data_IF_778234716916
#
_entry.id   IF_778234716916
#
_cell.length_a   1.000
_cell.length_b   1.000
_cell.length_c   1.000
_cell.angle_alpha   90.00
_cell.angle_beta   90.00
_cell.angle_gamma   90.00
#
_symmetry.space_group_name_H-M   'P 1'
#
loop_
_entity.id
_entity.type
_entity.pdbx_description
1 polymer ?
#
# COMPACT_ATOMS: atom_id res chain seq x y z
N UNK A 1 23.61 -71.04 -10.83
CA UNK A 1 23.45 -70.99 -11.90
C UNK A 1 22.49 -71.96 -12.24
N UNK A 2 22.15 -72.02 -14.00
CA UNK A 2 20.57 -70.97 -13.54
C UNK A 2 19.45 -72.07 -14.24
N UNK A 3 17.95 -71.44 -14.14
CA UNK A 3 17.34 -70.24 -13.81
C UNK A 3 16.00 -70.71 -13.70
N UNK A 4 14.70 -69.62 -13.59
CA UNK A 4 13.56 -69.11 -13.49
C UNK A 4 13.02 -68.80 -14.68
N UNK A 5 11.67 -69.01 -15.21
CA UNK A 5 10.69 -68.76 -14.85
C UNK A 5 9.38 -68.78 -15.94
N UNK A 6 8.31 -69.25 -15.37
CA UNK A 6 7.39 -68.89 -16.57
C UNK A 6 6.88 -67.49 -16.75
N UNK A 7 6.51 -67.28 -18.58
CA UNK A 7 6.12 -66.15 -18.76
C UNK A 7 4.53 -66.65 -18.43
N UNK A 8 3.81 -65.16 -18.06
CA UNK A 8 2.40 -64.86 -18.54
C UNK A 8 2.15 -63.58 -18.85
N UNK A 9 1.28 -63.29 -19.70
CA UNK A 9 1.16 -62.25 -20.32
C UNK A 9 0.73 -61.05 -19.35
N UNK A 10 0.68 -59.70 -19.15
CA UNK A 10 0.55 -58.78 -18.58
C UNK A 10 0.10 -57.32 -19.31
N UNK A 11 -0.97 -56.90 -19.77
CA UNK A 11 -1.14 -55.58 -20.82
C UNK A 11 -0.37 -54.63 -20.27
N UNK A 12 0.27 -53.81 -21.40
CA UNK A 12 0.78 -52.36 -20.75
C UNK A 12 -0.28 -51.56 -20.75
N UNK A 13 -0.41 -50.82 -19.54
CA UNK A 13 -1.37 -49.74 -18.85
C UNK A 13 -0.35 -48.41 -19.78
N UNK A 14 -1.47 -47.74 -20.13
CA UNK A 14 -1.03 -46.30 -21.56
C UNK A 14 -0.41 -45.61 -20.65
N UNK A 15 0.87 -45.02 -20.75
CA UNK A 15 1.60 -44.22 -20.24
C UNK A 15 0.72 -42.46 -20.68
N UNK A 16 -0.47 -41.99 -19.97
CA UNK A 16 -0.55 -40.89 -19.77
C UNK A 16 0.19 -39.82 -19.71
N UNK A 17 1.16 -38.63 -21.02
CA UNK A 17 1.91 -38.22 -20.98
C UNK A 17 1.14 -36.55 -21.12
N UNK A 18 1.21 -36.58 -19.75
CA UNK A 18 0.90 -34.52 -19.58
C UNK A 18 1.99 -34.42 -19.45
N UNK A 19 2.63 -33.87 -20.40
CA UNK A 19 3.51 -33.01 -20.37
C UNK A 19 3.08 -31.36 -20.20
N UNK A 20 4.02 -30.57 -19.12
CA UNK A 20 4.30 -29.44 -19.39
C UNK A 20 2.96 -28.11 -19.74
N UNK A 21 2.41 -28.05 -18.41
CA UNK A 21 2.23 -26.56 -17.95
C UNK A 21 1.89 -26.04 -16.45
N UNK A 22 3.32 -25.77 -16.08
CA UNK A 22 3.60 -25.47 -14.27
C UNK A 22 3.42 -24.08 -13.96
N UNK A 23 3.79 -23.71 -15.04
CA UNK A 23 5.07 -21.72 -15.24
C UNK A 23 4.26 -20.79 -14.80
N UNK A 24 2.48 -21.16 -14.60
CA UNK A 24 1.44 -20.16 -14.54
C UNK A 24 1.23 -20.40 -13.47
N UNK A 25 0.85 -21.25 -12.98
CA UNK A 25 -0.22 -21.77 -11.50
C UNK A 25 0.67 -21.21 -10.46
N UNK A 26 1.97 -21.35 -10.52
CA UNK A 26 2.69 -20.82 -9.29
C UNK A 26 2.30 -19.74 -8.39
N UNK A 27 2.08 -18.54 -9.15
CA UNK A 27 1.88 -17.15 -8.30
C UNK A 27 0.45 -17.19 -8.06
N UNK A 28 -0.41 -17.77 -8.89
CA UNK A 28 -2.00 -17.95 -8.27
C UNK A 28 -2.06 -18.67 -7.21
N UNK A 29 -1.62 -19.67 -6.97
CA UNK A 29 -0.96 -20.55 -6.00
C UNK A 29 -0.65 -19.77 -4.81
N UNK A 30 0.71 -19.58 -5.11
CA UNK A 30 1.37 -18.54 -4.10
C UNK A 30 0.24 -17.18 -3.31
N UNK A 31 0.07 -16.44 -4.24
CA UNK A 31 -1.34 -15.18 -4.19
C UNK A 31 -2.55 -16.34 -3.15
N UNK A 32 -2.81 -16.89 -3.32
CA UNK A 32 -4.11 -17.80 -2.47
C UNK A 32 -3.47 -18.20 -1.29
N UNK A 33 -2.70 -18.91 -1.12
CA UNK A 33 -1.73 -19.33 -0.14
C UNK A 33 -1.24 -18.40 0.84
N UNK A 34 -1.29 -17.36 0.22
CA UNK A 34 -0.61 -15.92 1.32
C UNK A 34 -2.40 -15.12 1.30
N UNK A 35 -3.60 -15.08 0.67
CA UNK A 35 -4.85 -14.43 1.13
C UNK A 35 -5.76 -15.58 1.92
N UNK A 36 -5.25 -17.02 2.14
CA UNK A 36 -5.80 -17.81 2.98
C UNK A 36 -5.20 -18.46 3.85
N UNK A 37 -4.29 -18.02 4.54
CA UNK A 37 -3.15 -17.97 5.34
C UNK A 37 -3.97 -17.17 6.48
N UNK A 38 -3.91 -18.48 7.32
CA UNK A 38 -4.38 -17.96 9.28
C UNK A 38 -4.08 -17.17 9.78
N UNK A 39 -2.76 -16.34 9.36
CA UNK A 39 -2.11 -15.00 9.80
C UNK A 39 -2.12 -14.16 9.35
N UNK A 40 -3.17 -13.79 7.77
CA UNK A 40 -3.31 -12.92 7.52
C UNK A 40 -4.54 -12.29 7.80
N UNK A 41 -5.19 -11.17 9.03
CA UNK A 41 -6.00 -10.98 9.67
C UNK A 41 -6.63 -9.67 8.56
N UNK A 42 -7.25 -9.60 7.61
CA UNK A 42 -7.43 -8.37 6.93
C UNK A 42 -8.18 -7.55 7.53
N UNK A 43 -9.72 -8.09 8.49
CA UNK A 43 -10.65 -7.77 9.46
C UNK A 43 -9.84 -6.86 10.33
N UNK A 44 -9.04 -7.34 11.31
CA UNK A 44 -8.27 -6.81 11.94
C UNK A 44 -7.54 -5.32 11.40
N UNK A 45 -7.07 -5.57 9.91
CA UNK A 45 -6.43 -4.61 9.98
C UNK A 45 -6.75 -3.35 9.26
N UNK A 46 -8.01 -3.78 8.69
CA UNK A 46 -8.90 -2.65 8.29
C UNK A 46 -9.96 -2.48 9.75
N UNK A 47 -10.08 -2.99 10.70
CA UNK A 47 -10.22 -2.19 11.92
C UNK A 47 -9.51 -1.72 12.63
N UNK A 48 -8.18 -1.64 12.49
CA UNK A 48 -6.88 -0.79 12.72
C UNK A 48 -6.99 0.35 11.87
N UNK A 49 -6.89 0.43 10.94
CA UNK A 49 -6.70 1.43 10.17
C UNK A 49 -8.04 2.79 10.48
N UNK A 50 -9.19 2.10 10.25
CA UNK A 50 -10.51 2.85 11.00
C UNK A 50 -10.33 3.59 12.39
N UNK A 51 -9.93 2.57 13.43
CA UNK A 51 -9.90 3.19 14.43
C UNK A 51 -8.41 4.39 14.64
N UNK A 52 -7.95 4.52 13.62
CA UNK A 52 -6.39 5.34 13.52
C UNK A 52 -7.54 6.65 12.55
N UNK A 53 -8.21 6.52 11.63
CA UNK A 53 -9.03 7.70 10.92
C UNK A 53 -8.96 8.70 12.05
N UNK A 54 -10.28 8.34 12.63
CA UNK A 54 -10.51 9.02 13.97
C UNK A 54 -9.91 10.04 14.68
N UNK A 55 -9.05 9.57 15.56
CA UNK A 55 -8.01 10.15 15.75
C UNK A 55 -6.71 11.43 14.79
N UNK A 56 -6.49 10.45 13.81
CA UNK A 56 -5.55 11.34 12.91
C UNK A 56 -6.22 12.53 12.35
N UNK A 57 -7.64 12.37 12.07
CA UNK A 57 -8.25 13.52 11.55
C UNK A 57 -8.15 14.65 13.03
N UNK A 58 -8.64 14.19 14.31
CA UNK A 58 -8.47 14.92 15.33
C UNK A 58 -7.29 16.06 15.56
N UNK A 59 -6.14 15.12 15.51
CA UNK A 59 -4.54 15.63 15.07
C UNK A 59 -4.39 16.33 13.97
N UNK A 60 -5.38 16.48 12.81
CA UNK A 60 -5.65 17.43 11.76
C UNK A 60 -6.33 18.68 11.96
N UNK A 61 -7.35 18.84 13.16
CA UNK A 61 -7.89 19.71 13.58
C UNK A 61 -6.84 21.29 14.18
N UNK A 62 -6.72 22.24 13.32
CA UNK A 62 -5.56 23.21 13.50
C UNK A 62 -5.84 23.02 15.28
N UNK A 63 -6.99 23.36 15.98
CA UNK A 63 -6.43 23.66 17.41
C UNK A 63 -5.57 22.61 18.27
N UNK A 64 -5.72 21.32 18.02
CA UNK A 64 -4.35 20.61 18.60
C UNK A 64 -3.65 20.69 18.38
N UNK A 65 -3.14 20.36 16.53
CA UNK A 65 -1.82 21.16 15.95
C UNK A 65 -1.48 22.01 16.76
N UNK A 66 -2.09 23.56 16.63
CA UNK A 66 -1.62 24.83 17.33
C UNK A 66 -0.86 24.10 18.69
N UNK A 67 -1.70 23.52 19.88
CA UNK A 67 -1.53 23.52 20.98
C UNK A 67 -0.04 22.18 20.77
N UNK A 68 0.11 21.40 20.07
CA UNK A 68 1.48 20.64 19.88
C UNK A 68 3.13 21.55 19.22
N UNK A 69 2.14 22.56 18.23
CA UNK A 69 3.55 23.24 18.10
C UNK A 69 3.63 24.10 18.78
N UNK A 70 2.65 24.97 19.71
CA UNK A 70 3.38 25.59 20.95
C UNK A 70 3.84 25.52 21.78
N UNK A 71 3.84 24.58 22.25
CA UNK A 71 4.34 23.51 23.25
C UNK A 71 5.71 23.05 22.76
N UNK A 72 6.10 22.53 21.23
CA UNK A 72 7.31 22.62 20.68
C UNK A 72 7.81 23.43 20.06
N UNK A 73 7.52 24.91 20.05
CA UNK A 73 8.49 26.42 20.38
C UNK A 73 8.68 26.66 21.14
N UNK A 74 7.81 26.58 21.79
CA UNK A 74 8.29 26.69 23.70
C UNK A 74 9.40 25.66 24.36
N UNK A 75 9.50 24.98 23.72
CA UNK A 75 10.57 23.59 23.94
C UNK A 75 12.31 24.08 23.72
N UNK A 76 11.59 24.77 22.05
CA UNK A 76 12.70 24.79 21.48
C UNK A 76 13.50 25.93 21.94
N UNK A 77 12.69 27.31 22.27
CA UNK A 77 13.30 28.27 23.00
C UNK A 77 13.67 28.38 24.03
N UNK A 78 13.59 27.44 24.97
CA UNK A 78 14.08 26.94 25.92
C UNK A 78 15.59 26.15 25.71
N UNK A 79 15.45 25.70 24.48
CA UNK A 79 16.79 25.09 24.23
C UNK A 79 17.68 25.83 23.60
N UNK A 80 17.08 27.24 23.34
CA UNK A 80 17.61 28.25 22.69
C UNK A 80 18.21 28.32 21.21
N UNK A 81 16.56 27.46 20.90
CA UNK A 81 16.93 27.12 19.51
C UNK A 81 16.01 27.72 18.38
N UNK A 82 16.37 28.33 17.03
CA UNK A 82 15.86 29.26 16.46
C UNK A 82 14.22 28.53 15.42
N UNK A 83 13.25 29.13 15.80
CA UNK A 83 12.12 28.27 15.22
C UNK A 83 11.42 29.19 14.38
N UNK A 84 11.43 28.52 12.99
CA UNK A 84 10.92 29.60 12.03
C UNK A 84 9.68 29.29 12.44
N UNK A 85 8.40 30.76 12.56
CA UNK A 85 6.71 30.56 12.89
C UNK A 85 6.26 29.31 11.49
N UNK A 86 5.15 28.93 12.00
CA UNK A 86 4.47 27.81 12.26
C UNK A 86 4.03 27.94 10.19
N UNK A 87 3.77 29.04 10.24
CA UNK A 87 3.23 29.99 8.88
C UNK A 87 4.12 29.36 7.54
N UNK A 88 5.40 29.56 8.05
CA UNK A 88 6.98 29.02 6.98
C UNK A 88 6.89 27.96 6.54
N UNK A 89 6.78 27.13 7.61
CA UNK A 89 6.97 25.55 7.18
C UNK A 89 5.12 25.01 6.57
N UNK A 90 4.29 25.34 7.35
CA UNK A 90 3.15 25.37 6.64
C UNK A 90 3.10 25.56 4.89
N UNK A 91 3.39 26.90 4.89
CA UNK A 91 3.67 27.27 3.04
C UNK A 91 5.15 26.49 2.54
N UNK A 92 5.57 26.05 3.27
CA UNK A 92 6.63 25.20 2.55
C UNK A 92 5.91 23.84 1.97
N UNK A 93 5.09 23.56 3.25
CA UNK A 93 4.51 22.10 3.34
C UNK A 93 3.68 21.80 2.13
N UNK A 94 3.06 22.96 1.86
CA UNK A 94 1.49 23.00 1.08
C UNK A 94 1.60 24.52 -0.20
N UNK A 95 3.18 24.02 -0.34
CA UNK A 95 3.72 24.88 -2.23
C UNK A 95 3.16 24.54 -2.85
N UNK A 96 2.92 25.58 -3.87
CA UNK A 96 2.50 25.35 -5.05
C UNK A 96 2.67 23.80 -5.95
N UNK A 97 3.84 23.29 -5.21
CA UNK A 97 4.08 22.13 -5.82
C UNK A 97 4.08 20.90 -5.14
N UNK A 98 3.97 20.86 -3.70
CA UNK A 98 3.02 20.23 -2.92
C UNK A 98 1.66 19.85 -2.78
N UNK A 99 1.18 21.41 -3.39
CA UNK A 99 -0.53 21.61 -3.60
C UNK A 99 -0.54 20.51 -5.07
N UNK A 100 -0.08 19.59 -5.72
CA UNK A 100 -0.28 18.95 -6.46
C UNK A 100 -0.40 17.75 -6.24
N UNK A 101 0.65 17.31 -5.33
CA UNK A 101 0.36 16.07 -4.38
C UNK A 101 -1.11 15.98 -3.80
N UNK A 102 -1.11 16.89 -2.65
CA UNK A 102 -2.41 16.93 -2.06
C UNK A 102 -3.88 16.76 -3.03
N UNK A 103 -3.92 17.40 -4.60
CA UNK A 103 -4.90 17.47 -5.02
C UNK A 103 -5.20 16.39 -6.25
N UNK A 104 -3.96 15.14 -6.29
CA UNK A 104 -3.87 14.64 -6.74
C UNK A 104 -4.48 12.81 -5.97
N UNK A 105 -4.14 12.98 -4.78
CA UNK A 105 -4.49 12.24 -3.72
C UNK A 105 -6.14 12.62 -3.61
N UNK A 106 -6.86 13.70 -3.20
CA UNK A 106 -7.95 14.03 -3.63
C UNK A 106 -8.63 13.29 -4.93
N UNK A 107 -8.06 13.42 -6.23
CA UNK A 107 -8.48 12.65 -7.58
C UNK A 107 -8.44 11.62 -7.36
N UNK A 108 -7.74 10.34 -6.61
CA UNK A 108 -7.91 9.14 -6.54
C UNK A 108 -8.80 8.10 -5.20
N UNK A 109 -9.23 9.70 -4.51
CA UNK A 109 -10.35 9.03 -3.13
C UNK A 109 -11.73 9.19 -4.03
N UNK A 110 -12.12 8.17 -3.98
CA UNK A 110 -13.39 8.13 -5.06
C UNK A 110 -14.87 9.04 -3.89
N UNK A 111 -14.46 8.67 -2.78
CA UNK A 111 -16.23 9.84 -2.58
C UNK A 111 -15.34 11.46 -2.49
N UNK A 112 -14.24 11.79 -3.71
CA UNK A 112 -13.63 13.02 -3.57
C UNK A 112 -14.83 13.69 -4.90
N UNK A 113 -15.12 15.24 -4.58
CA UNK A 113 -15.72 15.96 -5.64
C UNK A 113 -14.70 15.74 -7.16
N UNK A 114 -13.37 15.41 -6.99
CA UNK A 114 -12.37 15.56 -7.68
C UNK A 114 -11.86 14.18 -8.50
N UNK A 115 -12.57 13.16 -7.83
CA UNK A 115 -12.44 12.00 -8.19
C UNK A 115 -12.24 11.50 -9.95
N UNK A 116 -10.79 10.96 -10.81
CA UNK A 116 -10.61 10.65 -11.92
C UNK A 116 -10.54 12.18 -12.80
N UNK A 117 -10.60 13.02 -12.04
CA UNK A 117 -9.92 14.53 -12.65
C UNK A 117 -8.79 14.29 -13.66
N UNK A 118 -8.68 14.17 -14.24
CA UNK A 118 -7.23 14.27 -15.50
C UNK A 118 -6.49 14.75 -15.25
N UNK A 119 -6.71 16.18 -15.02
CA UNK A 119 -5.53 17.19 -15.42
C UNK A 119 -5.23 16.99 -13.95
N UNK A 120 -5.38 16.69 -12.37
CA UNK A 120 -4.86 15.93 -11.10
C UNK A 120 -4.14 14.95 -11.47
N UNK A 121 -4.40 14.17 -12.16
CA UNK A 121 -4.30 12.90 -12.05
C UNK A 121 -2.83 12.90 -13.13
N UNK A 122 -2.95 13.65 -13.97
CA UNK A 122 -1.68 12.99 -14.93
C UNK A 122 -0.53 14.27 -14.33
N UNK A 123 -1.25 16.01 -13.82
CA UNK A 123 0.25 16.49 -13.14
C UNK A 123 0.34 15.36 -11.52
N UNK A 124 -0.19 14.76 -11.01
CA UNK A 124 0.11 14.09 -10.41
C UNK A 124 0.96 12.84 -10.39
N UNK A 125 0.99 12.06 -11.73
CA UNK A 125 1.66 11.52 -12.30
C UNK A 125 2.98 11.80 -12.39
N UNK A 126 3.13 12.83 -13.14
CA UNK A 126 4.09 13.82 -13.57
C UNK A 126 5.26 13.79 -12.51
N UNK A 127 4.79 13.92 -11.28
CA UNK A 127 5.58 14.03 -9.96
C UNK A 127 6.01 13.26 -9.51
N UNK A 128 5.65 11.90 -10.17
CA UNK A 128 6.73 10.71 -9.54
C UNK A 128 7.31 10.26 -10.60
N UNK A 129 7.76 10.87 -12.22
CA UNK A 129 7.92 10.55 -13.30
C UNK A 129 7.17 9.18 -13.69
N UNK A 130 5.93 9.10 -13.27
CA UNK A 130 5.16 8.31 -13.63
C UNK A 130 4.06 8.54 -15.20
N UNK A 131 4.58 7.28 -16.23
CA UNK A 131 4.03 7.07 -17.84
C UNK A 131 2.13 6.89 -17.34
N UNK A 132 1.25 7.73 -17.34
CA UNK A 132 -0.13 7.19 -17.83
C UNK A 132 -0.92 7.33 -18.65
#
# INVERSE_FOLDING_TARGET
>A
MPTESAGTSVSLPQVIRHSHRQSGNCEVKYLSDILQSPQLDLGTAVTLVDSLVDPLESYREGSLFNDIWDNTVTIAEQCNISVAPPGRQVKRRFSKENGVIMQGIQALNPSSPTFCEKDLVFQFASQYNCSI
#
